data_IF_206419237642
#
_entry.id   IF_206419237642
#
_cell.length_a   1.000
_cell.length_b   1.000
_cell.length_c   1.000
_cell.angle_alpha   90.00
_cell.angle_beta   90.00
_cell.angle_gamma   90.00
#
_symmetry.space_group_name_H-M   'P 1'
#
loop_
_entity.id
_entity.type
_entity.pdbx_description
1 polymer ?
#
# COMPACT_ATOMS: atom_id res chain seq x y z
N UNK A 1 29.31 6.52 -70.82
CA UNK A 1 29.99 4.14 -70.92
C UNK A 1 29.88 4.51 -72.09
N UNK A 2 31.28 4.15 -72.63
CA UNK A 2 31.72 4.21 -73.82
C UNK A 2 30.74 3.05 -74.57
N UNK A 3 30.72 3.44 -76.08
CA UNK A 3 30.03 2.50 -76.90
C UNK A 3 30.67 1.07 -77.26
N UNK A 4 31.92 1.45 -77.45
CA UNK A 4 32.80 0.16 -77.61
C UNK A 4 32.49 -1.03 -76.24
N UNK A 5 32.56 -0.48 -75.17
CA UNK A 5 32.05 -1.51 -73.84
C UNK A 5 30.72 -2.39 -74.00
N UNK A 6 29.57 -1.54 -74.61
CA UNK A 6 28.28 -2.46 -74.54
C UNK A 6 28.47 -3.12 -75.88
N UNK A 7 29.23 -3.05 -76.79
CA UNK A 7 28.89 -3.97 -78.13
C UNK A 7 29.89 -5.18 -77.57
N UNK A 8 30.87 -5.13 -76.51
CA UNK A 8 31.68 -6.46 -76.04
C UNK A 8 30.82 -6.86 -75.31
N UNK A 9 29.96 -6.25 -74.08
CA UNK A 9 29.36 -6.89 -73.11
C UNK A 9 28.12 -7.60 -73.80
N UNK A 10 27.46 -7.25 -74.66
CA UNK A 10 26.36 -7.66 -75.88
C UNK A 10 27.38 -8.99 -76.28
N UNK A 11 28.34 -8.89 -77.43
CA UNK A 11 28.53 -9.82 -78.05
C UNK A 11 28.82 -11.40 -76.72
N UNK A 12 29.20 -11.16 -75.99
CA UNK A 12 30.09 -11.88 -74.82
C UNK A 12 28.37 -12.59 -73.96
N UNK A 13 27.54 -11.75 -73.87
CA UNK A 13 26.32 -12.20 -73.47
C UNK A 13 25.40 -13.49 -74.43
N UNK A 14 25.63 -12.94 -75.50
CA UNK A 14 25.16 -13.58 -76.59
C UNK A 14 26.12 -15.14 -76.90
N UNK A 15 27.25 -15.50 -77.06
CA UNK A 15 28.33 -16.81 -77.05
C UNK A 15 27.66 -17.12 -75.66
N UNK A 16 27.77 -16.79 -74.22
CA UNK A 16 27.23 -17.54 -72.65
C UNK A 16 25.77 -18.31 -72.56
N UNK A 17 25.12 -17.20 -73.16
CA UNK A 17 24.00 -17.15 -72.55
C UNK A 17 23.94 -16.43 -71.25
N UNK A 18 22.63 -15.50 -71.29
CA UNK A 18 22.33 -14.51 -70.31
C UNK A 18 22.59 -15.51 -68.49
N UNK A 19 22.19 -16.87 -68.59
CA UNK A 19 22.31 -17.75 -67.68
C UNK A 19 23.36 -18.30 -67.99
N UNK A 20 24.91 -17.86 -67.91
CA UNK A 20 26.39 -18.99 -68.21
C UNK A 20 26.90 -19.65 -66.61
N UNK A 21 25.66 -19.89 -65.58
CA UNK A 21 26.08 -20.25 -64.15
C UNK A 21 26.98 -18.90 -63.36
N UNK A 22 27.68 -17.84 -64.09
CA UNK A 22 28.60 -17.20 -63.33
C UNK A 22 27.80 -16.16 -62.73
N UNK A 23 26.49 -16.14 -62.99
CA UNK A 23 26.18 -15.10 -62.02
C UNK A 23 25.13 -15.57 -60.45
N UNK A 24 25.65 -14.91 -59.87
CA UNK A 24 25.29 -15.05 -58.07
C UNK A 24 23.49 -14.90 -58.13
N UNK A 25 22.98 -15.89 -57.56
CA UNK A 25 21.34 -15.34 -56.73
C UNK A 25 21.22 -14.25 -56.15
N UNK A 26 19.74 -13.89 -56.46
CA UNK A 26 19.73 -12.40 -55.90
C UNK A 26 19.70 -12.62 -54.44
N UNK A 27 20.18 -11.52 -53.82
CA UNK A 27 20.59 -10.90 -52.41
C UNK A 27 21.85 -12.09 -51.84
N UNK A 28 22.50 -12.60 -52.74
CA UNK A 28 24.02 -13.67 -52.25
C UNK A 28 24.56 -13.01 -51.10
N UNK A 29 24.94 -11.81 -51.60
CA UNK A 29 25.79 -10.83 -50.41
C UNK A 29 25.61 -10.66 -49.63
N UNK A 30 23.75 -10.67 -49.37
CA UNK A 30 23.40 -9.84 -48.29
C UNK A 30 23.18 -11.12 -47.00
N UNK A 31 23.32 -12.61 -47.69
CA UNK A 31 22.39 -13.43 -46.78
C UNK A 31 23.52 -14.36 -46.48
N UNK A 32 24.53 -14.47 -47.37
CA UNK A 32 25.86 -15.04 -47.10
C UNK A 32 26.63 -15.64 -45.78
N UNK A 33 26.80 -14.18 -45.28
CA UNK A 33 27.28 -13.82 -43.61
C UNK A 33 26.32 -14.70 -42.61
N UNK A 34 24.99 -14.37 -43.02
CA UNK A 34 24.26 -14.38 -41.81
C UNK A 34 23.53 -16.01 -41.99
N UNK A 35 23.71 -16.66 -42.98
CA UNK A 35 23.99 -18.54 -43.67
C UNK A 35 25.15 -18.95 -43.15
N UNK A 36 26.10 -18.15 -43.13
CA UNK A 36 27.65 -18.89 -42.58
C UNK A 36 27.28 -19.01 -41.34
N UNK A 37 27.04 -17.86 -40.28
CA UNK A 37 27.26 -17.17 -39.01
C UNK A 37 25.79 -18.35 -38.34
N UNK A 38 25.16 -18.85 -38.73
CA UNK A 38 23.57 -19.57 -38.23
C UNK A 38 24.23 -21.55 -38.64
N UNK A 39 24.67 -21.66 -39.76
CA UNK A 39 24.97 -22.87 -39.97
C UNK A 39 26.47 -23.19 -38.74
N UNK A 40 27.57 -22.08 -38.38
CA UNK A 40 28.34 -22.25 -37.63
C UNK A 40 27.60 -22.68 -36.20
N UNK A 41 26.91 -21.79 -35.73
CA UNK A 41 26.10 -21.58 -34.43
C UNK A 41 25.21 -23.10 -34.11
N UNK A 42 24.71 -23.17 -35.11
CA UNK A 42 23.72 -24.85 -34.74
C UNK A 42 24.75 -26.24 -35.07
N UNK A 43 26.16 -25.57 -35.90
CA UNK A 43 27.01 -27.00 -35.55
C UNK A 43 27.95 -26.96 -34.41
N UNK A 44 28.02 -26.00 -33.55
CA UNK A 44 27.89 -25.34 -32.16
C UNK A 44 27.53 -26.49 -30.88
N UNK A 45 26.05 -26.20 -31.32
CA UNK A 45 25.35 -26.60 -30.39
C UNK A 45 25.52 -27.97 -29.84
N UNK A 46 25.06 -28.30 -28.64
CA UNK A 46 25.34 -29.92 -28.25
C UNK A 46 24.49 -30.57 -28.88
N UNK A 47 25.01 -31.80 -29.63
CA UNK A 47 24.44 -32.56 -30.42
C UNK A 47 23.89 -33.78 -29.74
N UNK A 48 24.04 -33.73 -27.84
CA UNK A 48 23.66 -34.03 -26.91
C UNK A 48 22.12 -33.82 -26.90
N UNK A 49 20.78 -34.71 -26.41
CA UNK A 49 19.81 -34.14 -26.20
C UNK A 49 19.98 -33.96 -24.56
N UNK A 50 20.38 -32.78 -23.88
CA UNK A 50 20.32 -32.09 -22.91
C UNK A 50 18.81 -32.40 -21.87
N UNK A 51 17.90 -32.84 -22.68
CA UNK A 51 16.72 -32.81 -21.97
C UNK A 51 16.44 -34.18 -22.44
N UNK A 52 15.93 -35.18 -21.46
CA UNK A 52 15.31 -36.04 -21.44
C UNK A 52 14.04 -36.38 -21.10
N UNK A 53 12.89 -36.74 -21.44
CA UNK A 53 11.64 -36.60 -20.62
C UNK A 53 11.72 -37.83 -19.93
N UNK A 54 11.34 -37.66 -18.41
CA UNK A 54 11.33 -39.23 -17.48
C UNK A 54 10.43 -40.48 -17.75
N UNK A 55 11.03 -41.57 -17.88
CA UNK A 55 10.40 -43.02 -18.23
C UNK A 55 8.98 -43.29 -17.89
N UNK A 56 7.51 -43.24 -19.10
CA UNK A 56 6.48 -43.24 -18.88
C UNK A 56 5.87 -42.06 -18.81
N UNK A 57 6.35 -40.55 -19.44
CA UNK A 57 6.04 -39.70 -18.99
C UNK A 57 4.76 -39.12 -19.79
N UNK A 58 4.72 -39.56 -21.45
CA UNK A 58 3.80 -39.75 -22.26
C UNK A 58 2.43 -40.87 -21.97
N UNK A 59 2.92 -41.88 -21.19
CA UNK A 59 2.01 -42.85 -21.03
C UNK A 59 1.34 -42.27 -19.65
N UNK A 60 1.42 -41.52 -19.12
CA UNK A 60 0.70 -41.02 -17.78
C UNK A 60 0.26 -39.50 -17.77
N UNK A 61 0.83 -38.65 -18.63
CA UNK A 61 0.25 -37.33 -18.54
C UNK A 61 -1.17 -37.34 -18.93
N UNK A 62 -1.85 -37.83 -19.65
CA UNK A 62 -3.25 -37.57 -20.06
C UNK A 62 -4.10 -38.23 -18.69
N UNK A 63 -3.67 -38.83 -18.39
CA UNK A 63 -4.49 -39.45 -16.46
C UNK A 63 -4.24 -38.53 -15.38
N UNK A 64 -3.52 -38.29 -15.50
CA UNK A 64 -2.81 -37.18 -15.23
C UNK A 64 -3.99 -35.67 -14.73
N UNK A 65 -3.83 -35.08 -16.39
CA UNK A 65 -4.41 -34.17 -16.77
C UNK A 65 -6.04 -34.16 -16.08
N UNK A 66 -6.40 -35.57 -16.61
CA UNK A 66 -7.92 -35.99 -15.86
C UNK A 66 -7.80 -35.98 -14.96
N UNK A 67 -6.66 -36.49 -13.94
CA UNK A 67 -7.20 -36.32 -12.70
C UNK A 67 -7.16 -35.25 -12.01
N UNK A 68 -6.47 -34.11 -12.42
CA UNK A 68 -6.13 -33.09 -12.10
C UNK A 68 -8.00 -31.92 -12.37
N UNK A 69 -8.42 -32.34 -13.80
CA UNK A 69 -9.29 -31.31 -14.18
C UNK A 69 -10.64 -32.26 -13.25
N UNK A 70 -10.50 -33.77 -12.93
CA UNK A 70 -11.93 -34.19 -11.76
C UNK A 70 -11.79 -33.80 -10.88
N UNK A 71 -10.83 -33.62 -9.86
CA UNK A 71 -10.70 -32.52 -8.75
C UNK A 71 -11.67 -31.35 -8.93
N UNK A 72 -11.98 -30.62 -9.72
CA UNK A 72 -12.86 -30.01 -9.98
C UNK A 72 -14.41 -30.26 -10.23
N UNK A 73 -14.87 -31.33 -9.94
CA UNK A 73 -16.17 -31.16 -9.58
C UNK A 73 -16.37 -30.35 -8.55
N UNK A 74 -17.18 -29.33 -8.39
CA UNK A 74 -17.46 -28.53 -7.44
C UNK A 74 -17.98 -29.25 -6.33
N UNK A 75 -17.71 -29.39 -5.29
CA UNK A 75 -18.04 -30.11 -3.91
C UNK A 75 -18.99 -28.97 -3.66
N UNK A 76 -20.77 -29.67 -3.98
CA UNK A 76 -21.78 -29.65 -3.79
C UNK A 76 -21.84 -28.47 -2.68
N UNK A 77 -21.21 -27.00 -2.49
CA UNK A 77 -21.45 -26.22 -1.33
C UNK A 77 -22.69 -25.84 -1.48
N UNK A 78 -23.19 -26.52 -0.04
CA UNK A 78 -25.24 -26.08 -0.45
C UNK A 78 -25.34 -24.68 -0.18
N UNK A 79 -25.31 -23.92 -1.03
CA UNK A 79 -25.51 -22.46 -1.20
C UNK A 79 -27.09 -21.96 -0.64
N UNK A 80 -26.84 -21.79 0.95
CA UNK A 80 -27.88 -20.78 1.64
C UNK A 80 -28.41 -19.66 0.92
N UNK A 81 -29.42 -19.76 0.49
CA UNK A 81 -29.87 -18.19 0.05
C UNK A 81 -30.22 -17.19 1.60
N UNK A 82 -29.25 -16.13 1.40
CA UNK A 82 -29.22 -15.31 2.38
C UNK A 82 -30.74 -14.26 2.54
N UNK A 83 -31.55 -14.09 1.52
CA UNK A 83 -32.23 -13.26 1.17
C UNK A 83 -33.12 -13.94 2.33
N UNK A 84 -33.83 -15.18 2.29
CA UNK A 84 -34.76 -15.88 2.86
C UNK A 84 -34.24 -15.28 4.80
N UNK A 85 -32.96 -15.52 5.54
CA UNK A 85 -32.52 -15.39 6.17
C UNK A 85 -32.69 -14.00 6.80
N UNK A 86 -32.18 -12.97 5.74
CA UNK A 86 -32.18 -11.61 6.28
C UNK A 86 -33.87 -11.02 6.16
N UNK A 87 -34.98 -11.62 5.15
CA UNK A 87 -36.14 -11.24 5.40
C UNK A 87 -36.41 -11.63 6.67
N UNK A 88 -36.44 -12.75 7.06
CA UNK A 88 -36.95 -12.70 8.71
C UNK A 88 -36.44 -12.22 9.70
N UNK A 89 -35.26 -11.30 9.56
CA UNK A 89 -34.69 -10.41 10.60
C UNK A 89 -35.27 -8.77 10.14
N UNK A 90 -36.00 -8.59 9.15
CA UNK A 90 -36.08 -7.37 8.96
C UNK A 90 -36.98 -6.49 10.19
N UNK A 91 -38.57 -7.52 10.18
CA UNK A 91 -39.21 -6.75 11.38
C UNK A 91 -38.62 -6.57 12.74
N UNK A 92 -37.37 -7.34 13.19
CA UNK A 92 -36.53 -7.37 14.46
C UNK A 92 -36.25 -5.75 14.01
N UNK A 93 -35.48 -5.63 13.01
CA UNK A 93 -34.21 -4.70 12.86
C UNK A 93 -34.65 -3.82 12.46
N UNK A 94 -36.33 -2.87 12.49
CA UNK A 94 -37.21 -2.49 12.27
C UNK A 94 -37.75 -1.94 13.61
N UNK A 95 -37.77 -3.03 14.49
CA UNK A 95 -38.39 -2.27 15.49
C UNK A 95 -37.16 -1.90 16.83
N UNK A 96 -36.26 -2.51 16.41
CA UNK A 96 -35.06 -1.79 17.39
C UNK A 96 -34.48 -1.00 16.76
N UNK A 97 -34.46 -0.58 15.57
CA UNK A 97 -34.35 1.08 14.84
C UNK A 97 -35.52 2.21 15.54
N UNK A 98 -36.67 1.32 15.75
CA UNK A 98 -37.89 2.68 16.00
C UNK A 98 -37.49 2.50 17.85
N UNK A 99 -37.25 1.94 18.66
CA UNK A 99 -36.79 2.18 19.92
C UNK A 99 -35.69 2.33 19.72
N UNK A 100 -34.36 2.61 19.39
CA UNK A 100 -33.62 3.47 19.22
C UNK A 100 -33.66 4.67 19.17
N UNK A 101 -34.80 5.20 17.69
CA UNK A 101 -34.98 6.38 17.81
C UNK A 101 -35.42 7.12 18.54
N UNK A 102 -36.52 6.90 19.55
CA UNK A 102 -37.09 6.72 20.24
C UNK A 102 -36.61 6.86 21.65
N UNK A 103 -35.79 6.00 22.03
CA UNK A 103 -34.85 6.07 22.83
C UNK A 103 -33.70 6.68 23.04
N UNK A 104 -32.88 7.20 21.69
CA UNK A 104 -31.89 8.41 21.60
C UNK A 104 -32.76 9.97 21.82
N UNK A 105 -34.50 9.97 21.23
CA UNK A 105 -34.94 11.55 21.20
C UNK A 105 -34.94 11.55 22.75
N UNK A 106 -35.78 10.84 23.34
CA UNK A 106 -36.14 10.87 25.14
C UNK A 106 -35.01 10.85 25.48
N UNK A 107 -33.63 10.50 25.92
CA UNK A 107 -32.49 10.75 26.47
C UNK A 107 -31.86 11.94 26.10
N UNK A 108 -31.71 12.36 25.02
CA UNK A 108 -31.43 13.54 24.28
C UNK A 108 -31.57 15.09 25.20
N UNK A 109 -32.61 14.71 26.40
CA UNK A 109 -33.48 16.24 26.08
C UNK A 109 -32.68 17.28 27.51
N UNK A 110 -31.37 16.21 27.69
CA UNK A 110 -30.60 17.25 29.22
C UNK A 110 -29.87 17.76 28.20
N UNK A 111 -29.89 18.80 28.32
CA UNK A 111 -28.59 19.87 27.63
C UNK A 111 -28.04 20.38 28.84
N UNK A 112 -26.82 19.44 28.63
CA UNK A 112 -25.71 19.69 29.73
C UNK A 112 -24.83 21.18 29.48
N UNK A 113 -25.19 21.57 30.07
CA UNK A 113 -24.25 22.98 30.34
C UNK A 113 -23.31 23.28 31.12
N UNK A 114 -22.35 24.50 30.96
CA UNK A 114 -21.22 24.57 31.67
C UNK A 114 -21.65 25.07 33.19
N UNK A 115 -22.36 25.41 33.56
CA UNK A 115 -22.82 25.63 34.94
C UNK A 115 -23.15 24.22 35.83
N UNK A 116 -23.74 22.96 34.91
CA UNK A 116 -24.17 21.78 35.36
C UNK A 116 -22.54 21.60 36.25
N UNK A 117 -21.83 21.51 35.97
CA UNK A 117 -20.17 21.11 36.19
C UNK A 117 -19.78 20.87 37.71
N UNK A 118 -20.30 19.96 38.79
CA UNK A 118 -19.72 20.31 40.10
C UNK A 118 -18.03 20.57 40.44
N UNK A 119 -17.68 21.11 41.78
CA UNK A 119 -16.19 20.60 41.91
C UNK A 119 -16.02 18.87 41.89
N UNK A 120 -16.77 18.08 42.50
CA UNK A 120 -16.69 16.30 42.79
C UNK A 120 -16.30 16.07 41.24
N UNK A 121 -17.23 16.80 39.78
CA UNK A 121 -16.94 16.41 38.88
C UNK A 121 -15.48 16.77 37.85
N UNK A 122 -15.12 17.86 39.16
CA UNK A 122 -13.91 18.17 38.34
C UNK A 122 -12.71 17.20 38.93
N UNK A 123 -13.22 16.96 40.17
CA UNK A 123 -12.11 16.02 41.08
C UNK A 123 -11.90 15.22 40.38
N UNK A 124 -13.47 14.10 39.93
CA UNK A 124 -13.26 13.02 39.41
C UNK A 124 -12.37 13.05 38.35
N UNK A 125 -12.66 14.03 37.13
CA UNK A 125 -12.02 14.05 35.87
C UNK A 125 -9.94 14.16 36.18
N UNK A 126 -10.07 14.80 37.16
CA UNK A 126 -8.47 14.93 37.73
C UNK A 126 -7.85 13.50 37.89
N UNK A 127 -8.61 13.02 39.04
CA UNK A 127 -8.03 11.78 39.74
C UNK A 127 -8.04 10.49 38.57
N UNK A 128 -9.12 10.55 37.34
CA UNK A 128 -9.14 9.60 35.99
C UNK A 128 -7.68 9.89 35.35
N UNK A 129 -7.29 10.73 35.71
CA UNK A 129 -6.10 10.90 34.50
C UNK A 129 -6.50 11.90 33.40
N UNK A 130 -7.65 12.34 33.08
CA UNK A 130 -8.00 12.97 32.17
C UNK A 130 -7.32 14.76 32.33
N UNK A 131 -6.97 14.79 33.19
CA UNK A 131 -6.47 16.49 33.77
C UNK A 131 -4.90 16.43 34.10
N UNK A 132 -4.27 15.81 33.19
CA UNK A 132 -3.12 16.32 32.96
C UNK A 132 -2.58 17.29 32.72
N UNK A 133 -2.72 18.64 33.58
CA UNK A 133 -2.13 19.43 33.05
C UNK A 133 -0.68 19.79 33.15
N UNK A 134 -0.16 20.08 32.33
CA UNK A 134 1.64 20.56 31.67
C UNK A 134 1.21 21.85 32.39
N UNK A 135 2.75 22.10 33.11
CA UNK A 135 2.89 23.29 33.18
C UNK A 135 3.35 24.27 32.37
N UNK A 136 4.14 23.90 31.06
CA UNK A 136 4.33 24.62 30.10
C UNK A 136 3.14 25.32 29.37
N UNK A 137 1.69 24.63 29.54
CA UNK A 137 0.52 25.26 28.92
C UNK A 137 -0.03 25.94 29.92
N UNK A 138 0.23 25.62 31.35
CA UNK A 138 -0.48 26.65 32.56
C UNK A 138 0.52 27.88 32.15
N UNK A 139 1.49 27.84 31.52
CA UNK A 139 2.84 29.21 31.46
C UNK A 139 2.17 30.33 30.52
N UNK A 140 1.75 29.12 29.42
CA UNK A 140 1.31 29.78 27.76
C UNK A 140 -0.60 30.60 28.45
N UNK A 141 -1.21 30.03 29.27
CA UNK A 141 -3.00 30.75 29.49
C UNK A 141 -2.19 31.95 30.61
N UNK A 142 -1.59 31.69 31.52
CA UNK A 142 -1.64 32.66 32.41
C UNK A 142 -0.89 34.13 32.03
N UNK A 143 -2.12 34.85 31.05
CA UNK A 143 -1.77 36.02 30.83
C UNK A 143 -1.28 37.17 31.98
N UNK A 144 -0.18 37.01 31.77
CA UNK A 144 0.62 38.21 33.23
C UNK A 144 0.14 39.68 32.81
N UNK A 145 -0.51 40.01 31.56
CA UNK A 145 -0.94 41.31 31.37
C UNK A 145 -2.66 41.61 32.04
N UNK A 146 -3.33 40.35 32.37
CA UNK A 146 -4.84 40.29 32.63
C UNK A 146 -4.74 40.18 34.66
N UNK A 147 -3.23 39.75 34.96
CA UNK A 147 -3.03 39.49 36.17
C UNK A 147 -3.46 41.00 37.36
N UNK A 148 -4.63 40.94 37.95
CA UNK A 148 -4.36 43.02 38.87
C UNK A 148 -3.00 42.51 39.68
N UNK A 149 -2.25 43.94 39.70
CA UNK A 149 -0.97 44.46 40.20
C UNK A 149 -1.34 44.13 41.92
N UNK A 150 -3.00 44.00 42.40
CA UNK A 150 -3.07 44.05 43.78
C UNK A 150 -3.02 42.35 44.61
N UNK A 151 -3.05 41.34 43.32
CA UNK A 151 -3.10 40.33 43.95
C UNK A 151 -1.72 39.64 44.57
N UNK A 152 -0.62 40.33 44.42
CA UNK A 152 0.42 40.20 44.97
C UNK A 152 0.69 40.98 46.18
N UNK A 153 0.14 41.68 46.75
CA UNK A 153 -0.14 42.78 47.68
C UNK A 153 -0.98 42.44 48.35
N UNK A 154 -1.70 41.69 48.14
CA UNK A 154 -2.44 40.99 49.29
C UNK A 154 -2.12 39.28 50.13
N UNK A 155 -0.65 38.91 49.43
CA UNK A 155 -0.33 38.23 50.18
C UNK A 155 0.55 38.89 51.20
N UNK A 156 0.59 38.15 52.73
CA UNK A 156 1.41 38.65 53.87
C UNK A 156 2.64 37.89 53.94
N UNK A 157 3.46 39.17 54.38
CA UNK A 157 4.91 38.48 54.31
C UNK A 157 5.71 37.84 55.11
N UNK A 158 4.42 37.32 56.32
CA UNK A 158 4.94 36.13 57.18
C UNK A 158 4.82 34.63 56.20
N UNK A 159 3.38 35.20 55.42
CA UNK A 159 3.32 33.21 54.43
C UNK A 159 4.32 33.44 53.51
N UNK A 160 4.72 34.47 52.77
CA UNK A 160 5.58 34.05 52.08
C UNK A 160 7.07 33.86 52.48
N UNK A 161 7.43 34.61 53.69
CA UNK A 161 8.96 34.11 54.67
C UNK A 161 8.33 32.56 54.62
N UNK A 162 7.40 31.65 55.22
CA UNK A 162 7.43 30.39 55.37
C UNK A 162 7.39 29.39 54.31
N UNK A 163 6.89 30.18 53.44
CA UNK A 163 6.98 29.27 52.14
C UNK A 163 8.06 29.25 51.51
N UNK A 164 8.98 30.52 51.63
CA UNK A 164 9.99 30.19 50.95
C UNK A 164 11.14 29.53 51.99
N UNK A 165 10.82 29.85 53.49
CA UNK A 165 11.39 28.47 54.49
C UNK A 165 11.20 27.10 54.12
N UNK A 166 10.23 26.71 53.92
CA UNK A 166 9.42 24.72 53.66
C UNK A 166 10.21 24.51 52.03
N UNK A 167 10.56 25.49 51.40
CA UNK A 167 11.21 25.13 49.61
C UNK A 167 12.62 24.79 49.98
N UNK A 168 13.23 23.66 49.09
CA UNK A 168 14.27 23.60 49.56
C UNK A 168 15.08 24.71 48.29
N UNK A 169 16.42 25.38 48.88
CA UNK A 169 17.23 26.37 48.23
C UNK A 169 17.70 25.56 46.82
N UNK A 170 18.37 24.98 47.03
CA UNK A 170 18.54 23.34 44.69
C UNK A 170 17.56 23.56 44.17
N UNK A 171 16.36 23.81 44.87
CA UNK A 171 14.99 22.94 43.59
C UNK A 171 14.42 24.79 43.40
N UNK A 172 14.67 25.54 43.94
CA UNK A 172 14.55 26.54 43.84
C UNK A 172 15.69 27.19 42.48
N UNK A 173 16.51 27.18 42.57
CA UNK A 173 17.51 27.17 41.46
C UNK A 173 17.86 26.76 40.18
N UNK A 174 17.00 25.55 40.42
CA UNK A 174 17.23 24.50 39.26
C UNK A 174 15.78 24.36 38.23
N UNK A 175 15.07 25.29 38.93
CA UNK A 175 13.37 25.64 38.13
C UNK A 175 13.89 27.02 37.64
N UNK A 176 14.76 27.71 37.88
CA UNK A 176 14.96 29.15 37.56
C UNK A 176 15.55 29.40 36.60
N UNK A 177 16.31 28.06 36.22
CA UNK A 177 17.58 28.16 34.85
C UNK A 177 16.65 26.92 33.84
N UNK A 178 15.44 26.68 34.01
CA UNK A 178 14.89 25.83 32.73
C UNK A 178 13.78 27.04 32.05
#
# INVERSE_FOLDING_TARGET
>A
MDKKIKHTIDYISQQVGKDNGFSTPQNYFEKVEETINTSVFIDSLPKNKPFNTPHGYFDTIETRIQSELAIEQPKESKVISLRKRILQYVPVAAAASVLLFIGINYFNTQKITFEDITITDIESWYENGYGDIDNSELATTLNTSELEEDIFASISDETLEDYLSSVDTPTLINEIQQ
#
